data_IF_686175581758
#
_entry.id   IF_686175581758
#
_cell.length_a   1.000
_cell.length_b   1.000
_cell.length_c   1.000
_cell.angle_alpha   90.00
_cell.angle_beta   90.00
_cell.angle_gamma   90.00
#
_symmetry.space_group_name_H-M   'P 1'
#
loop_
_entity.id
_entity.type
_entity.pdbx_description
1 polymer ?
#
# COMPACT_ATOMS: atom_id res chain seq x y z
N UNK A 1 31.03 36.79 -57.18
CA UNK A 1 31.14 37.19 -56.02
C UNK A 1 29.83 36.77 -54.91
N UNK A 2 30.50 36.13 -54.28
CA UNK A 2 29.67 34.92 -53.51
C UNK A 2 28.50 35.71 -52.93
N UNK A 3 27.05 35.09 -52.93
CA UNK A 3 25.89 35.36 -52.07
C UNK A 3 25.85 34.48 -51.05
N UNK A 4 25.63 34.49 -49.85
CA UNK A 4 25.81 33.37 -48.73
C UNK A 4 24.55 33.28 -48.15
N UNK A 5 23.67 32.30 -48.03
CA UNK A 5 22.64 32.37 -47.53
C UNK A 5 23.36 31.33 -46.42
N UNK A 6 22.93 32.29 -45.51
CA UNK A 6 22.97 31.50 -43.88
C UNK A 6 21.57 30.84 -43.78
N UNK A 7 21.66 29.28 -43.54
CA UNK A 7 20.54 28.41 -42.97
C UNK A 7 20.74 28.62 -41.68
N UNK A 8 19.53 29.49 -40.48
CA UNK A 8 19.70 29.10 -39.28
C UNK A 8 19.02 27.79 -38.96
N UNK A 9 19.90 26.60 -38.56
CA UNK A 9 19.11 25.79 -37.63
C UNK A 9 19.01 26.11 -36.79
N UNK A 10 17.27 25.69 -36.42
CA UNK A 10 16.81 25.88 -35.04
C UNK A 10 16.84 24.87 -34.32
N UNK A 11 17.10 24.14 -34.03
CA UNK A 11 17.58 23.30 -32.71
C UNK A 11 16.70 23.31 -31.70
N UNK A 12 15.02 22.63 -32.33
CA UNK A 12 14.17 22.78 -30.88
C UNK A 12 14.61 21.94 -30.16
N UNK A 13 14.67 21.98 -29.11
CA UNK A 13 15.15 21.36 -28.01
C UNK A 13 13.86 20.89 -27.06
N UNK A 14 13.25 19.59 -27.15
CA UNK A 14 12.09 19.11 -27.27
C UNK A 14 12.19 18.54 -25.63
N UNK A 15 12.59 19.38 -24.44
CA UNK A 15 12.09 18.95 -23.45
C UNK A 15 11.56 18.18 -22.73
N UNK A 16 11.57 16.99 -23.15
CA UNK A 16 10.54 15.64 -22.57
C UNK A 16 10.66 16.28 -21.08
N UNK A 17 9.18 16.89 -20.26
CA UNK A 17 8.72 16.92 -19.30
C UNK A 17 8.15 15.96 -18.73
N UNK A 18 9.24 14.45 -18.41
CA UNK A 18 9.05 13.37 -17.98
C UNK A 18 8.32 14.04 -16.92
N UNK A 19 6.63 13.83 -16.87
CA UNK A 19 5.76 13.61 -15.85
C UNK A 19 6.23 12.77 -14.65
N UNK A 20 6.99 13.72 -13.63
CA UNK A 20 7.36 12.72 -12.71
C UNK A 20 6.55 11.77 -12.10
N UNK A 21 6.32 10.61 -11.72
CA UNK A 21 5.87 9.18 -11.20
C UNK A 21 5.36 9.71 -9.99
N UNK A 22 4.56 11.00 -9.53
CA UNK A 22 4.62 11.21 -8.25
C UNK A 22 3.36 10.52 -7.71
N UNK A 23 3.72 9.98 -6.62
CA UNK A 23 2.72 8.79 -6.02
C UNK A 23 2.86 8.86 -4.81
N UNK A 24 2.35 7.62 -3.60
CA UNK A 24 2.86 7.65 -2.69
C UNK A 24 3.09 6.34 -2.65
N UNK A 25 4.30 5.80 -0.99
CA UNK A 25 4.87 4.90 -0.99
C UNK A 25 4.78 4.43 0.60
N UNK A 26 4.96 3.32 1.23
CA UNK A 26 5.49 3.34 2.63
C UNK A 26 6.64 3.66 2.66
N UNK A 27 6.60 4.54 3.94
CA UNK A 27 8.04 4.61 4.14
C UNK A 27 8.21 4.04 5.57
N UNK A 28 7.50 3.84 6.54
CA UNK A 28 7.57 2.98 7.55
C UNK A 28 5.92 1.95 7.92
N UNK A 29 6.61 0.71 8.33
CA UNK A 29 7.82 0.00 8.54
C UNK A 29 8.28 -0.39 6.92
N UNK A 30 9.38 -0.27 7.07
CA UNK A 30 10.63 0.05 5.84
C UNK A 30 10.03 -1.15 4.53
N UNK A 31 9.48 -0.74 3.51
CA UNK A 31 9.61 -1.84 2.73
C UNK A 31 10.58 -2.88 1.86
N UNK A 32 10.35 -3.72 1.32
CA UNK A 32 11.13 -4.62 0.73
C UNK A 32 11.84 -3.63 -0.50
N UNK A 33 13.41 -3.76 -0.65
CA UNK A 33 13.84 -2.67 -2.25
C UNK A 33 13.25 -1.10 -1.49
N UNK A 34 12.87 -1.41 -0.37
CA UNK A 34 12.72 0.48 -0.02
C UNK A 34 13.80 1.62 -0.33
N UNK A 35 14.28 2.63 -0.74
CA UNK A 35 15.54 3.59 -0.88
C UNK A 35 15.46 4.19 0.40
N UNK A 36 14.42 4.35 1.71
CA UNK A 36 14.37 3.84 2.42
C UNK A 36 15.17 3.57 3.67
N UNK A 37 15.37 2.60 3.39
CA UNK A 37 16.41 1.33 4.26
C UNK A 37 17.88 1.60 3.81
N UNK A 38 18.58 2.28 4.75
CA UNK A 38 20.07 2.15 4.30
C UNK A 38 20.53 0.67 4.30
N UNK A 39 19.98 -0.64 4.74
CA UNK A 39 20.55 -1.74 4.42
C UNK A 39 20.41 -2.84 3.05
N UNK A 40 19.21 -1.38 2.06
CA UNK A 40 19.20 -2.07 1.22
C UNK A 40 20.47 -1.99 0.20
N UNK A 41 21.08 -2.94 -0.78
CA UNK A 41 21.64 -2.62 -1.71
C UNK A 41 21.38 -1.99 -2.89
N UNK A 42 22.08 -0.91 -3.34
CA UNK A 42 22.00 -0.03 -4.42
C UNK A 42 21.11 -0.38 -5.45
N UNK A 43 21.93 -1.46 -5.88
CA UNK A 43 21.82 -2.58 -7.21
C UNK A 43 19.80 -2.94 -6.81
N UNK A 44 19.01 -3.28 -5.74
CA UNK A 44 18.23 -3.54 -5.27
C UNK A 44 17.32 -2.57 -4.70
N UNK A 45 17.36 -1.10 -4.89
CA UNK A 45 16.90 -0.57 -4.31
C UNK A 45 15.97 -0.15 -5.80
N UNK A 46 14.31 -0.19 -5.31
CA UNK A 46 12.91 -0.24 -6.65
C UNK A 46 12.75 1.80 -6.13
N UNK A 47 13.21 2.83 -7.14
CA UNK A 47 12.87 3.39 -7.19
C UNK A 47 12.09 4.21 -7.96
N UNK A 48 11.22 2.93 -8.31
CA UNK A 48 9.63 3.50 -8.55
C UNK A 48 8.93 2.98 -7.73
N UNK A 49 9.01 2.43 -5.98
CA UNK A 49 8.26 1.99 -5.58
C UNK A 49 6.73 2.77 -5.23
N UNK A 50 6.76 4.54 -5.50
CA UNK A 50 5.81 5.29 -5.86
C UNK A 50 4.69 4.46 -6.67
N UNK A 51 5.47 3.92 -7.90
CA UNK A 51 4.84 3.65 -8.94
C UNK A 51 3.49 2.65 -8.52
N UNK A 52 2.45 2.49 -9.43
CA UNK A 52 1.05 1.25 -8.52
C UNK A 52 1.85 -0.12 -9.23
N UNK A 53 0.81 -0.98 -9.07
CA UNK A 53 1.06 -2.85 -9.39
C UNK A 53 0.72 -2.83 -10.83
N UNK A 54 1.07 -3.32 -11.47
CA UNK A 54 0.98 -3.79 -13.17
C UNK A 54 -0.25 -3.90 -12.98
N UNK A 55 -1.04 -3.61 -14.53
CA UNK A 55 -2.31 -3.89 -14.60
C UNK A 55 -2.55 -5.48 -15.06
N UNK A 56 -1.44 -6.20 -15.65
CA UNK A 56 -1.38 -7.54 -15.90
C UNK A 56 -1.40 -8.08 -14.58
N UNK A 57 -1.27 -7.63 -13.39
CA UNK A 57 -0.96 -8.45 -12.04
C UNK A 57 0.21 -8.79 -12.07
N UNK A 58 1.27 -9.27 -12.94
CA UNK A 58 2.19 -9.86 -13.03
C UNK A 58 3.10 -9.26 -11.53
N UNK A 59 3.35 -8.27 -11.23
CA UNK A 59 4.46 -7.67 -9.99
C UNK A 59 3.40 -7.72 -8.71
N UNK A 60 1.86 -8.36 -8.67
CA UNK A 60 1.38 -8.79 -7.23
C UNK A 60 1.49 -10.22 -6.97
N UNK A 61 2.00 -10.05 -5.56
CA UNK A 61 1.52 -9.29 -4.54
C UNK A 61 3.19 -8.42 -4.29
N UNK A 62 3.18 -7.59 -3.84
CA UNK A 62 4.32 -6.99 -3.06
C UNK A 62 5.80 -6.43 -4.51
N UNK A 63 5.00 -6.36 -5.48
CA UNK A 63 5.75 -5.91 -6.58
C UNK A 63 6.77 -7.18 -7.09
N UNK A 64 6.43 -8.12 -6.43
CA UNK A 64 7.16 -9.32 -6.62
C UNK A 64 8.48 -10.12 -5.34
N UNK A 65 8.37 -8.60 -4.56
CA UNK A 65 9.49 -9.05 -3.60
C UNK A 65 9.49 -9.77 -2.48
N UNK A 66 8.26 -10.62 -2.42
CA UNK A 66 7.82 -11.29 -1.42
C UNK A 66 9.01 -12.23 -0.94
N UNK A 67 9.35 -12.54 -2.25
CA UNK A 67 10.57 -14.21 -2.31
C UNK A 67 11.43 -13.81 -1.93
N UNK A 68 12.15 -12.35 -1.93
CA UNK A 68 13.26 -12.09 -0.75
C UNK A 68 13.97 -12.79 -0.23
N UNK A 69 15.28 -13.63 0.04
CA UNK A 69 15.61 -14.38 1.40
C UNK A 69 17.18 -13.71 1.62
N UNK A 70 17.63 -13.91 3.09
CA UNK A 70 16.75 -14.21 3.92
C UNK A 70 15.64 -12.98 4.56
N UNK A 71 14.74 -13.68 4.90
CA UNK A 71 13.58 -12.66 5.62
C UNK A 71 14.04 -11.82 6.54
N UNK A 72 13.94 -10.84 6.26
CA UNK A 72 15.00 -9.48 7.23
C UNK A 72 13.58 -8.79 8.36
N UNK A 73 13.41 -8.80 9.44
CA UNK A 73 12.04 -7.76 9.40
C UNK A 73 12.62 -6.84 10.03
N UNK A 74 11.69 -5.34 9.41
CA UNK A 74 12.55 -3.97 9.50
C UNK A 74 11.30 -3.33 10.35
N UNK A 75 10.45 -3.86 11.09
CA UNK A 75 9.99 -3.87 12.40
C UNK A 75 9.21 -4.99 13.00
N UNK A 76 9.53 -4.55 14.55
CA UNK A 76 9.02 -5.56 15.68
C UNK A 76 7.46 -5.21 16.07
N UNK A 77 6.51 -6.20 16.34
CA UNK A 77 5.56 -5.79 16.89
C UNK A 77 4.96 -7.00 17.96
N UNK A 78 3.92 -6.31 18.54
CA UNK A 78 3.25 -7.49 19.87
C UNK A 78 1.91 -7.33 19.77
N UNK A 79 1.15 -8.34 19.49
CA UNK A 79 -0.21 -8.33 18.87
C UNK A 79 -0.74 -7.71 20.01
N UNK A 80 -1.76 -7.09 20.24
CA UNK A 80 -2.60 -6.67 21.09
C UNK A 80 -2.18 -5.01 20.98
N UNK A 81 -1.30 -4.81 20.82
CA UNK A 81 -0.42 -3.49 20.62
C UNK A 81 -0.67 -2.30 19.53
N UNK A 82 -0.95 -0.87 19.84
CA UNK A 82 -0.91 0.20 19.16
C UNK A 82 0.24 0.43 17.85
N UNK A 83 0.58 0.70 16.90
CA UNK A 83 1.73 1.25 15.88
C UNK A 83 1.14 2.33 14.72
N UNK A 84 2.23 2.93 14.41
CA UNK A 84 2.09 3.33 13.02
C UNK A 84 2.90 3.37 11.65
N UNK A 85 1.95 3.56 10.82
CA UNK A 85 2.81 3.38 9.89
C UNK A 85 2.67 5.02 9.12
N UNK A 86 4.05 4.77 8.58
CA UNK A 86 4.17 6.35 7.58
C UNK A 86 4.23 6.25 5.81
N UNK A 87 3.61 6.65 5.42
CA UNK A 87 3.49 7.38 3.98
C UNK A 87 4.75 8.39 3.34
N UNK A 88 5.46 8.25 2.24
CA UNK A 88 6.27 9.23 1.51
C UNK A 88 5.54 9.67 0.43
N UNK A 89 5.66 10.77 -0.41
CA UNK A 89 5.51 10.58 -2.17
C UNK A 89 5.12 12.24 -2.20
N UNK A 90 4.38 12.42 -3.21
CA UNK A 90 4.23 13.92 -3.99
C UNK A 90 2.93 13.95 -4.33
N UNK A 91 1.92 12.66 -5.12
CA UNK A 91 0.66 12.85 -5.46
C UNK A 91 0.13 11.95 -4.29
N UNK A 92 -0.70 12.70 -3.91
CA UNK A 92 -2.33 11.65 -2.89
C UNK A 92 -3.67 11.56 -3.83
N UNK A 93 -3.66 11.79 -5.29
CA UNK A 93 -5.23 11.26 -5.86
C UNK A 93 -6.11 11.92 -5.38
N UNK A 94 -5.80 12.84 -4.53
CA UNK A 94 -7.24 13.44 -4.01
C UNK A 94 -7.43 12.66 -2.71
N UNK A 95 -7.03 11.20 -2.39
CA UNK A 95 -7.22 10.12 -1.35
C UNK A 95 -7.62 9.15 -1.71
N UNK A 96 -8.47 8.59 -1.81
CA UNK A 96 -9.21 7.15 -1.82
C UNK A 96 -9.25 6.17 -0.79
N UNK A 97 -9.04 5.34 -0.60
CA UNK A 97 -9.26 3.88 0.43
C UNK A 97 -8.07 2.87 0.10
N UNK A 98 -7.25 3.15 1.76
CA UNK A 98 -6.45 1.57 1.95
C UNK A 98 -7.34 0.79 3.02
N UNK A 99 -6.33 -0.15 2.39
CA UNK A 99 -6.02 -1.63 3.29
C UNK A 99 -4.49 -2.29 4.19
N UNK A 100 -4.62 -2.07 5.49
CA UNK A 100 -3.19 -2.48 6.16
C UNK A 100 -3.57 -4.04 6.35
N UNK A 101 -2.98 -4.73 5.97
CA UNK A 101 -2.88 -6.65 6.08
C UNK A 101 -1.98 -7.20 6.31
N UNK A 102 -1.86 -8.11 6.84
CA UNK A 102 -0.96 -9.49 7.25
C UNK A 102 -0.82 -10.48 6.40
N UNK A 103 0.47 -11.03 6.07
CA UNK A 103 0.58 -12.55 5.66
C UNK A 103 1.22 -13.70 6.01
N UNK A 104 1.10 -14.09 6.39
CA UNK A 104 1.78 -15.57 7.14
C UNK A 104 2.32 -16.83 6.35
N UNK A 105 1.90 -16.49 5.25
CA UNK A 105 1.77 -17.76 4.17
C UNK A 105 3.02 -17.04 2.62
N UNK A 106 3.83 -16.27 3.12
CA UNK A 106 4.93 -15.52 1.83
C UNK A 106 3.66 -14.93 0.60
N UNK A 107 2.68 -14.28 0.96
CA UNK A 107 2.09 -13.52 0.04
C UNK A 107 1.05 -14.26 -0.62
N UNK A 108 0.51 -15.46 -0.24
CA UNK A 108 -0.54 -16.21 -1.29
C UNK A 108 -1.76 -15.33 -0.39
N UNK A 109 -1.92 -15.31 0.52
CA UNK A 109 -2.92 -14.46 1.43
C UNK A 109 -2.73 -13.28 2.30
N UNK A 110 -3.44 -12.58 2.03
CA UNK A 110 -3.61 -11.80 3.25
C UNK A 110 -4.92 -11.28 3.98
N UNK A 111 -4.88 -11.08 4.95
CA UNK A 111 -6.26 -10.56 6.46
C UNK A 111 -6.23 -9.21 6.48
N UNK A 112 -7.15 -8.94 6.15
CA UNK A 112 -7.30 -6.95 6.47
C UNK A 112 -7.03 -7.18 8.03
N UNK A 113 -6.23 -6.16 8.52
CA UNK A 113 -6.04 -5.85 10.20
C UNK A 113 -7.19 -4.31 10.38
N UNK A 114 -6.38 -3.59 9.08
CA UNK A 114 -7.10 -2.35 9.14
C UNK A 114 -7.97 -1.70 7.91
N UNK A 115 -9.23 -1.18 7.80
CA UNK A 115 -9.51 -0.55 6.67
C UNK A 115 -9.44 1.15 6.85
N UNK A 116 -9.15 1.96 5.85
CA UNK A 116 -9.45 2.97 5.78
C UNK A 116 -9.69 3.84 4.40
N UNK A 117 -11.22 3.64 5.12
CA UNK A 117 -12.32 4.32 4.06
C UNK A 117 -12.42 6.08 3.80
N UNK A 118 -12.18 6.04 2.22
CA UNK A 118 -12.03 7.51 1.91
C UNK A 118 -10.29 8.50 2.99
N UNK A 119 -10.17 9.23 1.78
CA UNK A 119 -8.85 10.11 2.58
C UNK A 119 -8.01 9.38 2.84
N UNK A 120 -7.66 8.37 2.79
CA UNK A 120 -6.59 8.11 2.69
C UNK A 120 -5.66 8.17 1.03
N UNK A 121 -4.36 8.46 0.88
CA UNK A 121 -3.38 8.64 2.06
C UNK A 121 -3.37 9.94 1.63
N UNK A 122 -4.24 10.99 2.60
CA UNK A 122 -4.03 12.43 2.58
C UNK A 122 -3.44 13.27 3.49
N UNK A 123 -3.08 12.11 4.81
CA UNK A 123 -2.26 12.63 6.04
C UNK A 123 -0.86 11.35 5.80
N UNK A 124 0.11 11.34 5.82
CA UNK A 124 1.09 10.71 5.82
C UNK A 124 1.69 10.00 7.06
N UNK A 125 0.09 9.82 8.62
CA UNK A 125 1.02 8.93 9.46
C UNK A 125 -0.53 8.50 9.37
N UNK A 126 -0.27 6.67 9.64
CA UNK A 126 -1.95 6.54 10.05
C UNK A 126 -1.76 5.02 11.46
N UNK A 127 -2.29 5.12 12.65
CA UNK A 127 -1.85 4.58 13.52
C UNK A 127 -2.90 3.54 13.10
N UNK A 128 -2.56 1.89 13.87
CA UNK A 128 -3.39 0.66 13.55
C UNK A 128 -2.03 0.10 14.86
N UNK A 129 -3.57 -1.04 15.18
CA UNK A 129 -3.69 -2.23 15.86
C UNK A 129 -3.03 -3.13 15.28
N UNK A 130 -1.96 -4.14 15.70
CA UNK A 130 -2.62 -6.02 15.42
C UNK A 130 -3.38 -6.79 16.36
N UNK A 131 -3.96 -7.08 15.65
CA UNK A 131 -4.83 -7.94 16.16
C UNK A 131 -4.09 -8.51 17.31
N UNK A 132 -4.69 -8.66 18.89
CA UNK A 132 -4.40 -9.80 19.77
C UNK A 132 -4.15 -11.20 19.62
N UNK A 133 -5.06 -11.56 18.69
CA UNK A 133 -5.35 -13.17 18.08
C UNK A 133 -4.27 -13.42 16.99
N UNK A 134 -3.84 -12.52 16.47
CA UNK A 134 -2.45 -12.42 15.40
C UNK A 134 -1.61 -13.80 16.09
N UNK A 135 -1.07 -14.34 15.27
CA UNK A 135 0.02 -15.15 15.06
C UNK A 135 1.50 -14.67 15.50
N UNK A 136 1.94 -15.19 16.54
CA UNK A 136 3.35 -15.12 17.01
C UNK A 136 4.48 -15.78 15.02
N UNK A 137 5.04 -14.88 15.06
CA UNK A 137 6.13 -14.85 13.72
C UNK A 137 6.38 -13.99 12.93
N UNK A 138 7.13 -14.41 12.05
CA UNK A 138 7.26 -13.30 10.72
C UNK A 138 6.26 -13.52 9.73
N UNK A 139 6.02 -12.33 9.46
CA UNK A 139 4.94 -11.87 8.84
C UNK A 139 5.16 -10.55 7.67
N UNK A 140 4.52 -10.60 6.07
CA UNK A 140 4.14 -9.48 5.54
C UNK A 140 3.53 -8.22 6.19
N UNK A 141 3.97 -7.52 6.04
CA UNK A 141 2.79 -6.24 6.59
C UNK A 141 2.90 -5.24 5.33
N UNK A 142 1.59 -5.49 4.43
CA UNK A 142 0.89 -4.54 3.57
C UNK A 142 0.26 -3.78 3.34
N UNK A 143 0.65 -2.18 3.07
CA UNK A 143 -0.10 -1.05 2.79
C UNK A 143 -0.68 -1.02 1.10
N UNK A 144 -1.65 -1.20 0.91
CA UNK A 144 -2.56 -1.09 0.02
C UNK A 144 -3.10 0.04 -0.44
N UNK A 145 -3.12 0.67 -1.52
CA UNK A 145 -4.42 2.23 -1.57
C UNK A 145 -5.04 2.08 -2.99
N UNK A 146 -6.17 2.07 -3.55
CA UNK A 146 -7.04 2.76 -4.54
C UNK A 146 -7.09 4.03 -4.35
N UNK A 147 -6.70 4.16 -5.64
CA UNK A 147 -6.65 5.97 -5.48
C UNK A 147 -8.04 6.78 -6.01
N UNK A 148 -8.92 7.79 -5.53
CA UNK A 148 -9.65 8.56 -5.92
C UNK A 148 -9.75 9.04 -7.39
N UNK A 149 -8.57 9.93 -7.63
CA UNK A 149 -8.81 10.52 -8.80
C UNK A 149 -7.48 9.94 -9.52
N UNK A 150 -7.93 9.83 -11.37
CA UNK A 150 -6.64 9.48 -12.24
C UNK A 150 -6.85 7.85 -12.71
N UNK A 151 -6.18 7.51 -13.46
CA UNK A 151 -6.16 6.33 -13.93
C UNK A 151 -6.94 5.18 -12.44
N UNK A 152 -7.66 3.88 -12.99
CA UNK A 152 -7.80 3.01 -11.72
C UNK A 152 -6.81 2.04 -11.94
N UNK A 153 -5.88 2.66 -10.52
CA UNK A 153 -4.93 1.56 -9.70
C UNK A 153 -5.07 0.78 -9.09
N UNK A 154 -3.98 0.09 -8.32
CA UNK A 154 -3.92 -0.42 -7.30
C UNK A 154 -2.50 -0.46 -7.05
N UNK A 155 -2.25 0.09 -5.41
CA UNK A 155 -0.69 0.08 -4.65
C UNK A 155 -0.56 -0.55 -3.73
N UNK A 156 0.55 -1.02 -3.81
CA UNK A 156 0.68 -2.21 -2.63
C UNK A 156 2.21 -2.13 -2.36
N UNK A 157 2.99 -1.79 -1.60
CA UNK A 157 4.32 -2.05 -0.39
C UNK A 157 4.03 -3.02 0.47
N UNK A 158 5.30 -3.41 0.48
CA UNK A 158 5.18 -4.68 1.74
C UNK A 158 6.45 -4.58 2.50
N UNK A 159 6.07 -5.02 3.79
CA UNK A 159 7.22 -4.66 4.97
C UNK A 159 7.38 -6.07 5.40
N UNK A 160 8.78 -6.79 5.47
CA UNK A 160 9.07 -7.79 6.41
C UNK A 160 8.95 -7.44 8.13
N UNK A 161 8.26 -8.21 8.77
CA UNK A 161 7.46 -7.78 9.90
C UNK A 161 8.09 -9.11 10.88
N UNK A 162 8.54 -8.73 12.02
CA UNK A 162 7.93 -9.84 13.11
C UNK A 162 7.03 -9.05 14.21
N UNK A 163 5.95 -10.56 14.77
CA UNK A 163 5.19 -10.51 15.37
C UNK A 163 5.03 -11.35 16.70
N UNK A 164 5.65 -10.77 17.68
CA UNK A 164 5.04 -11.20 19.19
C UNK A 164 3.75 -11.88 19.57
N UNK A 165 3.68 -12.75 20.67
CA UNK A 165 2.63 -12.76 21.02
C UNK A 165 1.93 -12.12 21.89
N UNK A 166 0.34 -12.13 22.23
CA UNK A 166 -0.03 -11.07 23.34
C UNK A 166 0.34 -11.12 24.55
N UNK A 167 0.37 -10.24 25.32
CA UNK A 167 0.81 -10.20 26.97
C UNK A 167 -0.61 -10.16 27.63
N UNK A 168 -1.53 -10.23 26.96
CA UNK A 168 -2.58 -9.64 27.79
C UNK A 168 -3.67 -10.91 27.47
N UNK A 169 -4.27 -11.35 28.41
CA UNK A 169 -5.20 -12.50 28.59
C UNK A 169 -6.50 -11.80 28.03
N UNK A 170 -7.05 -11.69 27.02
CA UNK A 170 -8.20 -11.12 26.02
C UNK A 170 -9.92 -11.70 26.98
N UNK A 171 -10.55 -11.19 26.90
CA UNK A 171 -11.63 -11.24 26.95
C UNK A 171 -12.61 -11.17 25.83
N UNK A 172 -13.22 -12.60 25.25
CA UNK A 172 -13.60 -12.59 23.66
C UNK A 172 -15.01 -11.40 23.69
N UNK A 173 -14.04 -10.81 23.43
CA UNK A 173 -15.50 -9.47 22.73
C UNK A 173 -15.57 -8.89 21.75
N UNK A 174 -14.44 -9.58 20.42
CA UNK A 174 -14.43 -9.27 18.92
C UNK A 174 -15.32 -9.84 18.29
N UNK A 175 -15.37 -9.20 17.07
CA UNK A 175 -16.58 -10.11 16.20
C UNK A 175 -15.53 -11.27 15.24
N UNK A 176 -14.56 -10.86 15.54
CA UNK A 176 -13.34 -11.81 14.61
C UNK A 176 -12.67 -12.57 15.97
N UNK A 177 -12.68 -13.69 16.13
CA UNK A 177 -12.29 -14.27 16.87
C UNK A 177 -10.75 -15.47 17.02
N UNK A 178 -9.98 -15.36 15.68
CA UNK A 178 -9.41 -16.13 14.79
C UNK A 178 -8.44 -15.39 13.89
N UNK A 179 -7.20 -14.95 13.85
CA UNK A 179 -6.70 -13.95 12.64
C UNK A 179 -7.61 -14.91 11.02
N UNK A 180 -7.42 -16.15 11.36
CA UNK A 180 -8.26 -16.57 10.01
C UNK A 180 -9.43 -16.24 9.54
N UNK A 181 -10.48 -15.78 10.83
CA UNK A 181 -11.53 -15.17 10.72
C UNK A 181 -12.04 -13.88 10.01
N UNK A 182 -10.63 -13.45 9.79
CA UNK A 182 -10.38 -11.67 9.00
C UNK A 182 -10.44 -11.81 7.62
N UNK A 183 -11.31 -11.00 6.99
CA UNK A 183 -11.39 -10.43 5.69
C UNK A 183 -10.07 -10.98 5.44
N UNK A 184 -10.14 -11.09 3.82
CA UNK A 184 -9.20 -11.33 2.43
C UNK A 184 -9.12 -9.90 2.21
N UNK A 185 -7.63 -9.47 1.85
CA UNK A 185 -7.50 -7.95 1.56
C UNK A 185 -8.26 -8.00 0.09
N UNK A 186 -8.94 -6.83 -0.25
CA UNK A 186 -9.62 -6.66 -1.59
C UNK A 186 -8.95 -5.88 -2.42
N UNK A 187 -8.89 -6.82 -3.81
CA UNK A 187 -8.01 -6.36 -4.96
C UNK A 187 -9.02 -5.96 -6.21
N UNK A 188 -8.82 -4.79 -6.63
CA UNK A 188 -9.41 -4.09 -7.39
C UNK A 188 -8.73 -3.07 -8.55
N UNK A 189 -9.07 -2.81 -9.74
CA UNK A 189 -7.98 -2.30 -10.23
C UNK A 189 -6.97 -3.13 -10.98
N UNK A 190 -6.93 -4.29 -10.71
CA UNK A 190 -5.91 -5.28 -11.31
C UNK A 190 -6.61 -6.49 -12.50
N UNK A 191 -6.28 -5.80 -13.65
CA UNK A 191 -7.42 -6.54 -14.94
C UNK A 191 -6.72 -8.34 -14.99
N UNK A 192 -5.34 -8.18 -15.02
CA UNK A 192 -4.65 -9.82 -15.03
C UNK A 192 -5.19 -10.55 -13.61
N UNK A 193 -5.66 -10.08 -12.73
CA UNK A 193 -5.88 -10.92 -11.41
C UNK A 193 -7.75 -11.05 -11.34
N UNK A 194 -8.63 -9.93 -11.59
CA UNK A 194 -9.98 -9.98 -11.13
C UNK A 194 -10.37 -8.54 -12.28
N UNK A 195 -11.86 -8.88 -12.75
CA UNK A 195 -12.42 -7.54 -13.50
C UNK A 195 -13.15 -6.71 -12.13
N UNK A 196 -12.71 -6.41 -11.33
CA UNK A 196 -13.15 -5.70 -9.88
C UNK A 196 -12.32 -4.34 -10.30
N UNK A 197 -13.15 -3.04 -10.82
CA UNK A 197 -12.62 -1.97 -10.81
C UNK A 197 -13.21 -0.83 -10.23
N UNK A 198 -12.90 0.20 -9.49
CA UNK A 198 -13.43 1.19 -8.43
C UNK A 198 -13.43 2.05 -9.98
N UNK A 199 -15.15 3.40 -9.17
CA UNK A 199 -15.27 4.53 -9.84
C UNK A 199 -14.25 5.80 -9.37
N UNK A 200 -13.51 6.16 -10.71
CA UNK A 200 -13.14 7.60 -10.18
C UNK A 200 -14.06 8.70 -9.43
N UNK A 201 -13.15 9.46 -8.90
CA UNK A 201 -14.03 10.38 -8.00
C UNK A 201 -14.39 9.94 -6.75
N UNK A 202 -14.85 8.64 -6.29
CA UNK A 202 -15.19 7.95 -5.79
C UNK A 202 -14.82 7.52 -4.85
N UNK A 203 -14.57 7.26 -3.23
CA UNK A 203 -13.50 6.59 -2.41
C UNK A 203 -14.13 4.85 -2.23
N UNK A 204 -13.03 4.42 -2.53
CA UNK A 204 -13.72 2.70 -2.49
C UNK A 204 -14.26 2.38 -1.69
N UNK A 205 -15.40 2.05 -1.10
CA UNK A 205 -16.04 0.93 0.37
C UNK A 205 -15.50 -0.33 -0.09
N UNK A 206 -14.86 -0.80 0.63
CA UNK A 206 -14.79 -2.15 0.95
C UNK A 206 -15.77 -3.18 1.43
N UNK A 207 -16.14 -4.21 0.30
CA UNK A 207 -17.33 -5.20 1.20
C UNK A 207 -16.70 -5.73 2.42
N UNK A 208 -15.48 -6.13 2.54
CA UNK A 208 -15.65 -7.02 4.18
C UNK A 208 -14.34 -6.02 4.15
N UNK A 209 -14.59 -5.20 5.51
CA UNK A 209 -13.74 -3.81 5.54
C UNK A 209 -12.84 -4.35 7.15
N UNK A 210 -13.32 -5.37 7.71
CA UNK A 210 -12.82 -6.07 9.16
C UNK A 210 -13.62 -5.06 10.24
N UNK A 211 -13.07 -4.88 11.32
CA UNK A 211 -13.32 -4.70 12.40
C UNK A 211 -13.10 -3.47 13.01
N UNK A 212 -11.86 -2.82 12.57
CA UNK A 212 -10.89 -1.55 12.49
C UNK A 212 -11.03 -1.07 11.79
N UNK A 213 -12.11 -0.19 11.32
CA UNK A 213 -12.63 0.56 10.26
C UNK A 213 -12.21 2.34 10.64
N UNK A 214 -11.86 3.41 9.90
CA UNK A 214 -11.60 4.92 9.97
C UNK A 214 -12.29 5.41 8.70
N UNK A 215 -12.90 6.51 8.76
CA UNK A 215 -13.45 7.14 8.01
C UNK A 215 -12.87 8.49 7.37
N UNK A 216 -12.70 8.78 6.81
CA UNK A 216 -11.98 10.05 6.31
C UNK A 216 -13.06 10.83 5.06
N UNK A 217 -12.47 11.71 4.61
CA UNK A 217 -13.12 12.54 3.81
C UNK A 217 -14.61 12.73 3.99
N UNK A 218 -14.83 12.73 4.70
CA UNK A 218 -16.50 12.91 4.70
C UNK A 218 -17.56 12.01 4.66
N UNK A 219 -16.60 10.72 4.95
CA UNK A 219 -17.66 9.34 5.26
C UNK A 219 -17.95 9.26 6.37
N UNK A 220 -19.00 8.45 7.03
CA UNK A 220 -19.04 7.96 8.04
C UNK A 220 -19.80 6.49 7.69
N UNK A 221 -20.16 5.72 9.21
CA UNK A 221 -20.77 4.42 9.29
C UNK A 221 -22.12 4.36 9.14
N UNK A 222 -23.05 5.62 9.40
CA UNK A 222 -24.06 6.09 9.00
C UNK A 222 -24.00 6.32 7.32
N UNK A 223 -23.01 6.86 6.59
CA UNK A 223 -23.02 7.06 5.19
C UNK A 223 -22.88 5.67 4.31
N UNK A 224 -22.69 4.65 4.95
CA UNK A 224 -22.52 3.61 4.23
C UNK A 224 -22.57 2.46 5.48
N UNK A 225 -23.78 1.70 4.82
CA UNK A 225 -24.15 1.10 5.89
C UNK A 225 -23.54 -0.55 5.54
N UNK A 226 -22.59 -0.86 5.67
CA UNK A 226 -21.90 -2.78 5.71
C UNK A 226 -23.05 -3.70 6.30
#
# INVERSE_FOLDING_TARGET
MFSSTSLSAACLLLASVQPALAHMEMRWPLPLHSKFNPDTPENKIDYSMTSPLKNDGSDFPCKGYQNDRPFIPTASYTAGQAYNMTLAGSATHEGGSCQLSLSYDNGATFKVIKSMIGGCPLVNTYDFTIPSFAPAGDALFAWTWQNRVGNREMYMNCAQVSIAASNTRQRRQEAFSTFESLPYLWKANLPGINGCETTERVDPVYPNPGSDVVFGAGLSDISIPF
#
